data_IF_084127687979
#
_entry.id   IF_084127687979
#
_cell.length_a   1.000
_cell.length_b   1.000
_cell.length_c   1.000
_cell.angle_alpha   90.00
_cell.angle_beta   90.00
_cell.angle_gamma   90.00
#
_symmetry.space_group_name_H-M   'P 1'
#
loop_
_entity.id
_entity.type
_entity.pdbx_description
1 polymer ?
#
# COMPACT_ATOMS: atom_id res chain seq x y z
N UNK A 1 -5.86 2.03 18.00
CA UNK A 1 -5.05 0.56 17.55
C UNK A 1 -3.36 1.40 17.65
N UNK A 2 -3.28 2.01 18.33
CA UNK A 2 -1.29 2.55 18.46
C UNK A 2 -0.40 1.27 18.56
N UNK A 3 0.58 1.32 18.21
CA UNK A 3 2.05 0.48 18.05
C UNK A 3 1.25 -0.86 17.30
N UNK A 4 0.15 -0.92 16.38
CA UNK A 4 -0.08 -2.31 15.97
C UNK A 4 -0.96 -2.12 14.59
N UNK A 5 -0.46 -1.04 13.95
CA UNK A 5 -0.40 -1.38 12.29
C UNK A 5 -0.36 -2.43 11.41
N UNK A 6 -0.94 -2.78 10.77
CA UNK A 6 -0.82 -4.23 9.94
C UNK A 6 -0.68 -5.37 10.90
N UNK A 7 -0.68 -4.92 11.70
CA UNK A 7 -0.36 -6.55 13.14
C UNK A 7 -2.00 -6.85 13.20
N UNK A 8 -2.95 -6.23 13.70
CA UNK A 8 -4.53 -6.67 14.12
C UNK A 8 -5.21 -6.52 13.39
N UNK A 9 -4.88 -5.32 12.39
CA UNK A 9 -6.14 -4.60 11.65
C UNK A 9 -5.85 -5.87 10.28
N UNK A 10 -4.78 -6.20 9.68
CA UNK A 10 -4.76 -7.24 8.88
C UNK A 10 -5.43 -9.04 9.07
N UNK A 11 -5.63 -9.42 10.04
CA UNK A 11 -6.04 -9.98 11.13
C UNK A 11 -7.33 -10.36 10.70
N UNK A 12 -8.52 -8.80 11.53
CA UNK A 12 -9.65 -8.36 10.69
C UNK A 12 -9.89 -8.60 9.29
N UNK A 13 -9.50 -7.85 8.57
CA UNK A 13 -9.63 -7.98 7.52
C UNK A 13 -9.36 -9.55 6.39
N UNK A 14 -8.00 -10.39 7.09
CA UNK A 14 -8.42 -11.59 6.84
C UNK A 14 -9.91 -12.26 7.00
N UNK A 15 -10.13 -12.42 8.08
CA UNK A 15 -11.27 -13.04 8.95
C UNK A 15 -12.34 -12.23 8.24
N UNK A 16 -12.50 -11.17 7.72
CA UNK A 16 -13.71 -10.74 6.43
C UNK A 16 -13.96 -11.05 5.75
N UNK A 17 -12.48 -11.44 5.03
CA UNK A 17 -12.19 -12.54 3.26
C UNK A 17 -12.88 -13.78 3.72
N UNK A 18 -12.46 -14.84 4.68
CA UNK A 18 -12.21 -16.03 5.57
C UNK A 18 -14.11 -16.05 5.51
N UNK A 19 -14.94 -15.22 6.09
CA UNK A 19 -16.36 -14.91 6.18
C UNK A 19 -17.15 -14.64 5.10
N UNK A 20 -16.56 -14.18 3.83
CA UNK A 20 -17.53 -14.04 2.74
C UNK A 20 -17.41 -14.97 2.24
N UNK A 21 -15.91 -15.57 2.19
CA UNK A 21 -15.57 -17.05 1.00
C UNK A 21 -16.56 -18.42 1.55
N UNK A 22 -16.92 -18.10 3.10
CA UNK A 22 -17.91 -19.41 3.28
C UNK A 22 -19.40 -19.12 3.42
N UNK A 23 -19.63 -18.18 2.30
CA UNK A 23 -20.63 -18.00 1.99
C UNK A 23 -20.78 -18.42 0.50
N UNK A 24 -19.96 -19.18 -0.19
CA UNK A 24 -19.87 -19.96 -1.09
C UNK A 24 -20.07 -18.99 -2.92
N UNK A 25 -20.27 -17.98 -3.25
CA UNK A 25 -20.55 -17.56 -4.03
C UNK A 25 -19.16 -16.12 -4.20
N UNK A 26 -17.97 -16.59 -3.50
CA UNK A 26 -17.02 -15.94 -4.08
C UNK A 26 -15.81 -17.09 -4.34
N UNK A 27 -14.84 -16.50 -5.72
CA UNK A 27 -13.82 -17.87 -5.94
C UNK A 27 -12.53 -17.04 -5.05
N UNK A 28 -11.90 -17.57 -4.56
CA UNK A 28 -10.76 -17.56 -3.65
C UNK A 28 -9.76 -17.71 -4.21
N UNK A 29 -9.73 -18.10 -5.46
CA UNK A 29 -8.76 -17.93 -6.29
C UNK A 29 -8.43 -16.76 -7.31
N UNK A 30 -9.45 -15.61 -7.08
CA UNK A 30 -9.46 -14.46 -7.67
C UNK A 30 -9.87 -13.17 -7.14
N UNK A 31 -8.85 -13.22 -5.74
CA UNK A 31 -9.15 -12.05 -5.37
C UNK A 31 -8.03 -11.04 -5.22
N UNK A 32 -8.61 -10.06 -5.16
CA UNK A 32 -7.66 -8.81 -5.25
C UNK A 32 -7.78 -7.87 -4.19
N UNK A 33 -6.71 -7.32 -4.09
CA UNK A 33 -6.46 -6.05 -2.55
C UNK A 33 -6.15 -4.55 -3.33
N UNK A 34 -6.89 -3.54 -2.58
CA UNK A 34 -6.50 -2.88 -3.13
C UNK A 34 -6.86 -0.95 -1.69
N UNK A 35 -5.96 -0.16 -1.77
CA UNK A 35 -6.22 0.86 -0.83
C UNK A 35 -5.57 1.59 -0.72
N UNK A 36 -5.76 2.80 -0.58
CA UNK A 36 -4.78 4.29 -0.38
C UNK A 36 -4.55 5.21 1.12
N UNK A 37 -3.27 5.90 0.49
CA UNK A 37 -2.90 6.17 2.24
C UNK A 37 -2.86 5.03 3.20
N UNK A 38 -3.74 4.88 4.17
CA UNK A 38 -3.41 3.95 5.49
C UNK A 38 -4.01 2.53 4.39
N UNK A 39 -5.03 2.41 3.64
CA UNK A 39 -4.94 1.56 2.68
C UNK A 39 -4.48 1.17 1.68
N UNK A 40 -3.26 1.84 1.62
CA UNK A 40 -2.43 1.73 0.45
C UNK A 40 -0.77 0.77 1.53
N UNK A 41 -1.13 1.37 2.59
CA UNK A 41 0.06 0.69 3.41
C UNK A 41 -0.71 -1.07 3.98
N UNK A 42 -2.08 -0.93 4.05
CA UNK A 42 -1.93 -2.08 4.67
C UNK A 42 -1.90 -3.44 3.48
N UNK A 43 -2.63 -2.34 1.83
CA UNK A 43 -2.54 -3.07 0.63
C UNK A 43 -0.89 -4.26 0.94
N UNK A 44 0.06 -3.04 1.01
CA UNK A 44 1.93 -3.70 0.89
C UNK A 44 1.55 -4.69 1.91
N UNK A 45 1.13 -4.26 3.40
CA UNK A 45 1.54 -5.27 4.37
C UNK A 45 0.91 -6.97 4.35
N UNK A 46 -0.24 -6.60 3.82
CA UNK A 46 -0.76 -8.12 3.76
C UNK A 46 -0.39 -8.71 1.85
N UNK A 47 0.36 -7.79 1.18
CA UNK A 47 1.42 -8.95 0.20
C UNK A 47 2.09 -9.10 0.54
N UNK A 48 2.71 -8.60 1.86
CA UNK A 48 4.01 -9.11 2.25
C UNK A 48 3.94 -10.07 3.61
N UNK A 49 2.83 -10.36 3.82
CA UNK A 49 2.48 -11.54 4.89
C UNK A 49 1.67 -12.79 4.14
N UNK A 50 0.78 -12.62 3.07
CA UNK A 50 0.29 -13.67 2.44
C UNK A 50 0.22 -13.45 1.20
N UNK A 51 -0.40 -14.75 0.37
CA UNK A 51 -0.01 -15.13 -0.82
C UNK A 51 -1.81 -15.20 -1.48
N UNK A 52 -2.73 -15.02 -0.86
CA UNK A 52 -4.05 -14.91 -1.21
C UNK A 52 -4.43 -14.21 -2.08
N UNK A 53 -4.35 -13.26 -2.61
CA UNK A 53 -4.29 -12.23 -3.00
C UNK A 53 -3.69 -12.45 -4.78
N UNK A 54 -4.29 -12.20 -6.16
CA UNK A 54 -3.57 -12.55 -7.19
C UNK A 54 -3.50 -11.54 -8.25
N UNK A 55 -3.54 -10.19 -7.05
CA UNK A 55 -3.30 -8.91 -7.97
C UNK A 55 -3.53 -8.02 -6.53
N UNK A 56 -2.64 -7.09 -6.34
CA UNK A 56 -2.53 -6.01 -6.20
C UNK A 56 -2.72 -4.40 -6.36
N UNK A 57 -2.83 -3.53 -5.64
CA UNK A 57 -3.00 -1.62 -6.12
C UNK A 57 -2.55 -1.28 -5.01
N UNK A 58 -1.72 -0.60 -4.94
CA UNK A 58 -1.63 0.26 -3.70
C UNK A 58 -1.63 1.42 -4.21
N UNK A 59 -2.10 2.46 -3.74
CA UNK A 59 -2.35 4.41 -4.18
C UNK A 59 -1.99 5.09 -3.03
N UNK A 60 -0.89 6.40 -2.89
CA UNK A 60 -0.19 6.90 -2.33
C UNK A 60 -0.10 6.08 -0.51
N UNK A 61 0.84 5.27 -0.65
CA UNK A 61 0.70 4.54 0.25
C UNK A 61 2.03 4.87 1.24
N UNK A 62 2.05 5.02 2.68
CA UNK A 62 3.20 4.54 3.67
C UNK A 62 3.80 3.16 3.22
N UNK A 63 5.23 3.13 2.82
CA UNK A 63 5.77 1.78 2.61
C UNK A 63 7.05 1.49 3.96
N UNK A 64 7.62 2.75 3.96
CA UNK A 64 8.83 2.94 5.16
C UNK A 64 8.33 4.05 5.78
N UNK A 65 8.45 3.46 7.18
CA UNK A 65 7.87 4.41 8.57
C UNK A 65 9.12 5.04 8.80
N UNK A 66 10.50 4.66 8.92
CA UNK A 66 11.42 5.04 9.34
C UNK A 66 11.41 6.28 8.18
N UNK A 67 11.55 6.64 7.18
CA UNK A 67 12.02 7.64 6.20
C UNK A 67 10.08 8.69 5.98
N UNK A 68 9.13 7.89 6.30
CA UNK A 68 8.32 8.76 6.36
C UNK A 68 7.92 9.70 7.72
N UNK A 69 8.72 9.52 8.64
CA UNK A 69 8.61 10.37 9.56
C UNK A 69 9.47 11.73 9.08
N UNK A 70 10.02 11.88 8.20
CA UNK A 70 11.28 13.26 8.12
C UNK A 70 10.62 13.84 7.30
N UNK A 71 9.99 13.00 5.96
CA UNK A 71 9.28 13.38 4.58
C UNK A 71 7.92 13.69 4.39
N UNK A 72 7.08 13.02 5.79
CA UNK A 72 5.80 13.50 5.62
C UNK A 72 5.72 14.81 6.33
N UNK A 73 4.35 15.93 5.83
CA UNK A 73 3.90 16.67 6.51
C UNK A 73 2.98 16.68 8.20
N UNK A 74 2.73 15.45 8.27
CA UNK A 74 2.33 14.76 9.63
C UNK A 74 3.31 13.38 10.28
N UNK A 75 4.55 13.14 9.52
CA UNK A 75 5.39 12.45 10.20
C UNK A 75 5.60 12.36 11.65
N UNK A 76 5.94 13.24 11.80
CA UNK A 76 6.28 13.43 13.45
C UNK A 76 5.41 13.33 14.18
N UNK A 77 4.43 13.86 14.18
CA UNK A 77 2.99 14.46 14.82
C UNK A 77 2.14 12.96 15.13
N UNK A 78 2.52 11.83 13.58
CA UNK A 78 2.02 10.50 13.72
C UNK A 78 2.82 9.71 14.30
N UNK A 79 4.19 10.14 14.57
CA UNK A 79 5.30 9.06 15.48
C UNK A 79 4.33 9.05 16.80
N UNK A 80 4.11 10.35 17.69
CA UNK A 80 4.08 10.59 18.40
C UNK A 80 2.17 9.96 18.92
N UNK A 81 1.37 10.24 18.14
CA UNK A 81 0.39 9.12 18.23
C UNK A 81 0.09 8.02 17.82
N UNK A 82 1.24 7.05 17.22
CA UNK A 82 0.82 6.00 17.39
C UNK A 82 1.81 5.00 17.55
N UNK A 83 3.18 5.20 17.64
CA UNK A 83 4.23 4.44 17.54
C UNK A 83 4.98 5.09 19.42
N UNK A 84 4.63 6.05 19.59
CA UNK A 84 5.16 6.49 21.07
C UNK A 84 6.92 6.57 21.14
N UNK A 85 7.12 6.68 20.18
CA UNK A 85 8.97 6.49 20.06
C UNK A 85 9.27 6.83 18.58
N UNK A 86 10.49 7.39 18.77
CA UNK A 86 10.89 7.56 17.13
C UNK A 86 12.05 7.05 16.87
N UNK A 87 11.90 7.34 15.61
CA UNK A 87 13.21 6.54 14.54
C UNK A 87 14.77 6.34 14.83
N UNK A 88 15.27 6.90 15.81
CA UNK A 88 16.43 7.04 16.46
C UNK A 88 16.37 6.02 17.82
N UNK A 89 15.52 6.01 18.52
CA UNK A 89 15.49 5.92 20.09
C UNK A 89 14.53 4.10 20.24
N UNK A 90 14.38 4.05 18.73
CA UNK A 90 13.29 2.39 18.32
C UNK A 90 13.48 2.35 16.66
N UNK A 91 14.70 2.16 15.99
CA UNK A 91 14.60 1.76 14.51
C UNK A 91 14.08 0.89 14.53
N UNK A 92 14.40 -0.49 15.11
CA UNK A 92 14.14 -1.55 14.86
C UNK A 92 12.33 -1.62 14.81
N UNK A 93 11.61 -0.78 15.32
CA UNK A 93 10.66 -1.12 15.64
C UNK A 93 9.66 -0.34 14.44
N UNK A 94 10.27 1.07 14.11
CA UNK A 94 9.52 1.30 13.00
C UNK A 94 9.99 0.42 11.63
N UNK A 95 11.10 -0.19 11.63
CA UNK A 95 11.44 -0.92 10.23
C UNK A 95 10.35 -2.60 10.03
N UNK A 96 10.57 -2.93 11.36
CA UNK A 96 9.13 -4.25 11.87
C UNK A 96 7.88 -3.50 11.87
N UNK A 97 7.86 -2.62 11.39
CA UNK A 97 6.20 -1.73 11.10
C UNK A 97 6.17 -1.41 9.60
N UNK A 98 7.35 -1.61 8.94
CA UNK A 98 7.57 -0.69 7.47
C UNK A 98 7.26 -2.01 6.29
N UNK A 99 6.33 -1.83 5.61
CA UNK A 99 6.33 -2.52 4.73
C UNK A 99 7.51 -3.07 4.26
N UNK A 100 8.39 -2.50 3.78
CA UNK A 100 9.38 -2.29 2.67
C UNK A 100 10.11 -3.21 3.17
N UNK A 101 10.51 -3.70 4.80
CA UNK A 101 10.66 -4.47 5.14
C UNK A 101 10.36 -6.17 4.79
N UNK A 102 9.11 -6.18 4.33
CA UNK A 102 8.41 -7.61 4.05
C UNK A 102 8.29 -7.73 2.59
N UNK A 103 9.54 -7.31 1.58
CA UNK A 103 9.40 -6.85 0.58
C UNK A 103 9.89 -8.03 0.05
N UNK A 104 10.64 -8.58 0.33
CA UNK A 104 11.05 -10.50 -0.26
C UNK A 104 9.98 -11.40 -0.30
N UNK A 105 8.89 -11.46 0.49
CA UNK A 105 7.82 -12.22 0.63
C UNK A 105 6.75 -12.00 -1.16
N UNK A 106 6.75 -10.27 -0.96
CA UNK A 106 5.92 -10.23 -1.68
C UNK A 106 6.06 -10.45 -3.12
N UNK A 107 5.42 -11.77 -3.69
CA UNK A 107 5.25 -12.26 -5.30
C UNK A 107 3.91 -11.74 -5.52
N UNK A 108 2.73 -11.02 -4.96
CA UNK A 108 1.75 -10.59 -5.66
C UNK A 108 2.05 -9.44 -6.84
N UNK A 109 1.47 -9.93 -8.10
CA UNK A 109 1.76 -8.96 -9.08
C UNK A 109 0.88 -7.09 -8.48
N UNK A 110 1.87 -6.30 -8.37
CA UNK A 110 1.45 -4.89 -7.42
C UNK A 110 1.55 -3.64 -8.80
N UNK A 111 0.38 -2.96 -8.92
CA UNK A 111 -0.03 -1.96 -9.33
C UNK A 111 0.61 -1.06 -8.24
N UNK A 112 1.37 0.16 -8.44
CA UNK A 112 2.00 0.85 -7.45
C UNK A 112 1.52 2.43 -8.04
N UNK A 113 0.44 3.43 -7.36
CA UNK A 113 0.14 4.59 -8.14
C UNK A 113 0.18 5.69 -7.03
N UNK A 114 0.91 6.77 -7.50
CA UNK A 114 1.23 8.19 -6.55
C UNK A 114 0.98 9.13 -7.06
N UNK A 115 0.81 10.63 -6.53
CA UNK A 115 0.92 11.48 -6.94
C UNK A 115 2.13 12.52 -6.36
N UNK A 116 3.03 13.13 -7.43
CA UNK A 116 4.58 13.51 -7.44
C UNK A 116 4.19 15.27 -5.89
N UNK A 117 2.84 15.52 -5.79
CA UNK A 117 3.10 16.40 -4.97
C UNK A 117 2.66 15.73 -3.74
N UNK A 118 2.72 14.62 -3.42
CA UNK A 118 2.16 13.68 -2.59
C UNK A 118 2.98 14.49 -1.22
N UNK A 119 2.65 15.71 -0.25
CA UNK A 119 3.22 15.65 0.99
C UNK A 119 2.55 14.61 1.98
N UNK A 120 1.64 14.05 1.88
CA UNK A 120 1.21 13.51 3.47
C UNK A 120 1.66 12.10 3.23
N UNK A 121 2.18 11.58 2.00
CA UNK A 121 2.83 10.10 1.75
C UNK A 121 3.51 10.76 0.51
N UNK A 122 4.68 11.18 0.66
CA UNK A 122 5.99 11.72 -0.02
C UNK A 122 5.91 10.24 -0.98
N UNK A 123 5.94 11.14 -2.82
CA UNK A 123 6.24 9.96 -3.50
C UNK A 123 7.78 8.97 -3.77
N UNK A 124 8.27 9.13 -2.88
CA UNK A 124 9.77 8.59 -2.20
C UNK A 124 9.31 7.49 -1.77
N UNK A 125 8.13 7.28 -1.01
CA UNK A 125 7.71 5.68 -0.76
C UNK A 125 7.43 4.91 -1.48
N UNK A 126 6.65 5.01 -2.56
CA UNK A 126 6.17 4.59 -4.47
C UNK A 126 7.66 4.13 -4.16
N UNK A 127 8.59 5.05 -4.62
CA UNK A 127 10.04 4.69 -5.46
C UNK A 127 10.79 3.92 -4.82
N UNK A 128 11.04 4.07 -3.68
CA UNK A 128 11.44 2.92 -3.01
C UNK A 128 10.84 1.25 -2.93
N UNK A 129 9.67 1.21 -2.93
CA UNK A 129 9.38 0.02 -3.10
C UNK A 129 9.13 -0.72 -4.52
N UNK A 130 8.75 0.22 -5.35
CA UNK A 130 8.95 -0.15 -7.31
C UNK A 130 10.34 -0.22 -7.29
N UNK A 131 11.33 0.49 -6.48
CA UNK A 131 13.14 0.26 -6.94
C UNK A 131 13.46 -1.48 -6.15
N UNK A 132 12.71 -2.12 -5.25
CA UNK A 132 12.95 -2.93 -4.28
C UNK A 132 12.77 -3.98 -4.88
N UNK A 133 11.00 -4.14 -5.68
CA UNK A 133 10.45 -5.23 -6.24
C UNK A 133 11.15 -5.22 -7.90
N UNK A 134 11.52 -4.19 -8.42
CA UNK A 134 12.15 -4.39 -9.45
C UNK A 134 13.63 -4.57 -9.55
N UNK A 135 13.94 -4.32 -8.53
CA UNK A 135 15.50 -5.61 -8.43
C UNK A 135 15.44 -6.78 -7.89
N UNK A 136 14.58 -7.16 -7.64
CA UNK A 136 14.21 -8.67 -7.49
C UNK A 136 13.31 -9.52 -8.51
N UNK A 137 12.65 -8.51 -9.68
CA UNK A 137 12.33 -9.09 -10.78
C UNK A 137 11.08 -9.68 -10.57
N UNK A 138 10.49 -9.21 -9.65
CA UNK A 138 8.93 -9.01 -9.62
C UNK A 138 7.73 -8.13 -10.45
N UNK A 139 6.46 -8.83 -10.67
CA UNK A 139 6.08 -8.28 -11.70
C UNK A 139 5.15 -6.73 -10.89
N UNK A 140 5.99 -5.38 -11.11
CA UNK A 140 5.76 -4.32 -10.87
C UNK A 140 5.64 -3.17 -12.15
N UNK A 141 4.07 -2.23 -11.77
CA UNK A 141 4.27 -1.03 -12.38
C UNK A 141 3.92 0.06 -11.49
N UNK A 142 4.60 1.09 -11.79
CA UNK A 142 4.85 2.40 -11.26
C UNK A 142 3.93 3.43 -12.33
N UNK A 143 2.75 3.58 -11.67
CA UNK A 143 2.14 5.27 -12.36
C UNK A 143 2.26 6.17 -11.57
N UNK A 144 2.74 7.05 -11.83
CA UNK A 144 2.87 8.85 -11.12
C UNK A 144 1.47 9.74 -12.03
N UNK A 145 1.02 10.35 -11.25
CA UNK A 145 0.62 11.56 -11.14
C UNK A 145 0.87 12.69 -11.45
N UNK A 146 1.76 13.41 -12.41
CA UNK A 146 2.08 14.67 -11.96
C UNK A 146 1.41 16.06 -12.10
N UNK A 147 1.91 16.74 -10.82
CA UNK A 147 1.08 17.74 -10.40
C UNK A 147 0.21 17.69 -9.45
N UNK A 148 -0.50 16.06 -9.03
CA UNK A 148 -1.57 15.99 -8.11
C UNK A 148 -0.64 15.96 -6.68
N UNK A 149 -1.67 16.41 -6.02
CA UNK A 149 -1.20 15.79 -4.19
C UNK A 149 -1.82 14.34 -3.98
N UNK A 150 -2.29 14.09 -2.57
CA UNK A 150 -2.49 13.13 -1.65
C UNK A 150 -4.00 12.81 -2.22
N UNK A 151 -4.60 13.94 -2.58
CA UNK A 151 -6.56 14.36 -2.70
C UNK A 151 -7.03 13.86 -4.25
N UNK A 152 -5.77 13.55 -4.89
CA UNK A 152 -6.19 13.15 -6.71
C UNK A 152 -7.38 12.37 -6.84
N UNK A 153 -7.43 11.33 -6.06
CA UNK A 153 -9.14 10.74 -5.80
C UNK A 153 -10.20 11.27 -5.29
N UNK A 154 -10.01 12.24 -4.76
CA UNK A 154 -11.04 13.01 -4.25
C UNK A 154 -11.71 14.59 -4.92
N UNK A 155 -10.61 15.18 -4.98
CA UNK A 155 -10.60 16.39 -5.11
C UNK A 155 -9.37 16.79 -6.80
N UNK A 156 -8.53 15.71 -7.42
CA UNK A 156 -7.95 16.06 -8.07
C UNK A 156 -8.45 16.10 -9.14
N UNK A 157 -7.72 16.87 -10.59
CA UNK A 157 -7.84 16.77 -12.20
C UNK A 157 -8.82 15.72 -12.50
N UNK A 158 -10.23 16.01 -13.09
CA UNK A 158 -11.27 15.15 -13.42
C UNK A 158 -10.67 13.91 -14.38
N UNK A 159 -9.83 14.46 -15.36
CA UNK A 159 -9.31 13.83 -16.37
C UNK A 159 -8.01 12.63 -15.95
N UNK A 160 -6.91 12.79 -14.52
CA UNK A 160 -6.27 11.78 -13.88
C UNK A 160 -7.29 11.30 -12.70
N UNK A 161 -8.11 11.80 -12.36
CA UNK A 161 -8.84 10.95 -11.35
C UNK A 161 -9.76 9.33 -12.29
N UNK A 162 -9.85 9.54 -13.13
CA UNK A 162 -10.97 9.02 -14.59
C UNK A 162 -9.35 8.05 -14.70
N UNK A 163 -8.26 8.35 -14.90
CA UNK A 163 -7.05 7.61 -15.50
C UNK A 163 -6.55 6.66 -14.51
N UNK A 164 -6.67 6.86 -13.72
CA UNK A 164 -6.67 6.27 -12.13
C UNK A 164 -7.26 4.98 -12.22
N UNK A 165 -8.98 5.57 -12.61
CA UNK A 165 -9.56 4.47 -12.01
C UNK A 165 -9.40 3.27 -13.30
N UNK A 166 -8.96 3.89 -14.66
CA UNK A 166 -8.81 2.95 -15.44
C UNK A 166 -7.04 1.89 -15.53
N UNK A 167 -6.46 2.05 -15.14
CA UNK A 167 -5.50 1.34 -14.47
C UNK A 167 -5.80 0.77 -13.34
N UNK A 168 -6.55 1.20 -12.49
CA UNK A 168 -6.67 -0.07 -11.38
C UNK A 168 -7.59 -1.34 -12.13
N UNK A 169 -8.78 -0.94 -13.10
CA UNK A 169 -10.00 -1.71 -13.37
C UNK A 169 -8.71 -2.75 -14.69
N UNK A 170 -8.02 -2.30 -15.54
CA UNK A 170 -6.98 -2.68 -16.49
C UNK A 170 -6.01 -3.60 -15.38
N UNK A 171 -5.23 -3.48 -15.07
CA UNK A 171 -4.75 -4.02 -13.91
C UNK A 171 -5.47 -5.50 -13.21
N UNK A 172 -6.80 -5.28 -12.22
CA UNK A 172 -7.54 -6.25 -12.07
C UNK A 172 -8.29 -7.26 -13.10
N UNK A 173 -8.44 -6.83 -14.32
CA UNK A 173 -8.96 -7.48 -15.06
C UNK A 173 -8.13 -8.11 -15.77
N UNK A 174 -6.63 -7.79 -16.11
CA UNK A 174 -5.65 -8.92 -16.47
C UNK A 174 -5.00 -9.96 -15.68
N UNK A 175 -5.70 -9.76 -14.25
CA UNK A 175 -4.93 -10.97 -13.42
C UNK A 175 -6.34 -11.63 -12.62
N UNK A 176 -7.37 -10.94 -12.55
CA UNK A 176 -8.64 -11.86 -12.14
C UNK A 176 -9.82 -11.81 -13.24
N UNK A 177 -9.42 -11.80 -14.36
CA UNK A 177 -10.84 -12.23 -15.39
C UNK A 177 -10.53 -13.05 -16.27
N UNK A 178 -9.03 -13.73 -16.46
CA UNK A 178 -8.54 -13.88 -17.90
C UNK A 178 -8.67 -16.09 -17.04
#
# INVERSE_FOLDING_TARGET
MRGAWGVKDSLDILAGVDALLQKGYIDEQRLGVTGGSYGGFMTNWLVGHTDRFRAAVTDRSVVNRYSFFGTSDIGWDFADDDLETTPWDDPELYLRMSPISYVKQMHTPLLIMHSENDLRCSVEQAEELFAALKYMGREVLFVRFEGQNHGLSRGGHPRLRLERLRHIRAWFEKYLVT
#
